data_IF_925387295631
#
_entry.id   IF_925387295631
#
_cell.length_a   1.000
_cell.length_b   1.000
_cell.length_c   1.000
_cell.angle_alpha   90.00
_cell.angle_beta   90.00
_cell.angle_gamma   90.00
#
_symmetry.space_group_name_H-M   'P 1'
#
loop_
_entity.id
_entity.type
_entity.pdbx_description
1 polymer ?
#
# COMPACT_ATOMS: atom_id res chain seq x y z
N UNK A 1 39.57 -33.39 17.90
CA UNK A 1 38.39 -32.81 19.33
C UNK A 1 37.33 -32.21 18.62
N UNK A 2 35.71 -32.64 18.73
CA UNK A 2 34.67 -32.00 18.14
C UNK A 2 34.11 -30.64 18.37
N UNK A 3 34.06 -30.34 17.39
CA UNK A 3 33.63 -28.52 16.77
C UNK A 3 32.67 -28.05 17.34
N UNK A 4 31.67 -28.24 18.83
CA UNK A 4 30.32 -28.44 18.81
C UNK A 4 29.63 -26.88 18.28
N UNK A 5 29.31 -26.53 16.86
CA UNK A 5 28.86 -25.80 16.40
C UNK A 5 27.08 -24.80 16.79
N UNK A 6 27.37 -24.69 18.38
CA UNK A 6 26.14 -24.50 18.95
C UNK A 6 26.16 -22.85 18.76
N UNK A 7 25.03 -22.02 17.88
CA UNK A 7 24.98 -21.09 17.48
C UNK A 7 24.15 -20.06 18.80
N UNK A 8 25.13 -19.14 19.64
CA UNK A 8 25.12 -18.53 20.62
C UNK A 8 23.81 -17.48 20.57
N UNK A 9 22.50 -18.33 21.56
CA UNK A 9 20.97 -17.42 21.08
C UNK A 9 20.98 -16.43 22.37
N UNK A 10 20.57 -14.88 22.03
CA UNK A 10 20.62 -14.11 23.13
C UNK A 10 18.75 -14.76 23.66
N UNK A 11 18.71 -14.06 24.84
CA UNK A 11 17.23 -13.21 25.93
C UNK A 11 16.79 -12.84 25.06
N UNK A 12 15.67 -12.44 25.30
CA UNK A 12 14.88 -11.74 25.09
C UNK A 12 15.03 -10.20 26.05
N UNK A 13 14.88 -9.67 25.77
CA UNK A 13 14.95 -7.90 26.02
C UNK A 13 12.98 -8.03 26.92
N UNK A 14 12.77 -8.21 28.58
CA UNK A 14 12.30 -7.97 28.87
C UNK A 14 11.91 -6.72 29.93
N UNK A 15 10.91 -6.01 29.65
CA UNK A 15 10.74 -4.69 30.89
C UNK A 15 10.01 -5.16 32.17
N UNK A 16 10.41 -4.22 32.97
CA UNK A 16 10.12 -4.37 34.49
C UNK A 16 8.54 -4.85 34.76
N UNK A 17 7.27 -4.37 33.40
CA UNK A 17 6.24 -4.75 33.36
C UNK A 17 5.99 -6.14 32.64
N UNK A 18 6.58 -6.91 33.11
CA UNK A 18 6.77 -8.13 32.20
C UNK A 18 6.64 -8.51 30.78
N UNK A 19 6.44 -7.16 29.88
CA UNK A 19 6.69 -7.00 28.38
C UNK A 19 7.88 -7.60 27.64
N UNK A 20 7.44 -8.52 26.62
CA UNK A 20 8.46 -8.93 26.04
C UNK A 20 8.70 -7.80 24.79
N UNK A 21 9.40 -6.90 24.83
CA UNK A 21 9.93 -6.06 24.09
C UNK A 21 10.75 -6.45 22.44
N UNK A 22 9.59 -6.33 21.06
CA UNK A 22 11.06 -6.37 20.34
C UNK A 22 11.77 -5.49 20.10
N UNK A 23 12.96 -6.33 20.37
CA UNK A 23 14.52 -5.90 19.76
C UNK A 23 14.27 -4.75 19.43
N UNK A 24 14.49 -3.44 19.58
CA UNK A 24 14.36 -2.11 18.82
C UNK A 24 15.81 -2.72 17.92
N UNK A 25 16.09 -2.04 16.80
CA UNK A 25 17.29 -2.03 15.59
C UNK A 25 18.32 -1.73 16.45
N UNK A 26 19.38 -2.36 16.95
CA UNK A 26 20.34 -2.29 17.53
C UNK A 26 21.61 -1.97 16.74
N UNK A 27 21.45 -1.57 15.76
CA UNK A 27 22.62 -1.03 14.38
C UNK A 27 22.49 0.30 14.10
N UNK A 28 23.31 0.70 13.65
CA UNK A 28 23.85 2.38 12.76
C UNK A 28 21.94 2.66 12.48
N UNK A 29 21.54 3.43 12.10
CA UNK A 29 20.69 4.52 12.09
C UNK A 29 20.95 4.35 9.97
N UNK A 30 20.18 3.77 9.38
CA UNK A 30 20.30 3.59 7.49
C UNK A 30 20.22 4.88 7.32
N UNK A 31 21.27 5.42 6.71
CA UNK A 31 21.99 6.28 5.55
C UNK A 31 20.63 6.18 4.92
N UNK A 32 21.15 7.70 4.34
CA UNK A 32 19.76 8.33 3.21
C UNK A 32 19.99 7.16 2.18
N UNK A 33 20.84 6.93 1.80
CA UNK A 33 21.05 6.45 0.56
C UNK A 33 20.42 4.70 0.47
N UNK A 34 20.72 4.40 1.89
CA UNK A 34 19.89 2.60 2.16
C UNK A 34 18.35 3.10 2.11
N UNK A 35 17.91 4.09 2.65
CA UNK A 35 16.51 4.50 3.16
C UNK A 35 15.96 4.93 1.82
N UNK A 36 16.52 4.96 0.76
CA UNK A 36 16.16 5.50 -0.66
C UNK A 36 16.13 4.34 -0.97
N UNK A 37 16.92 3.08 -0.90
CA UNK A 37 17.23 1.82 -1.62
C UNK A 37 15.49 1.32 -1.31
N UNK A 38 15.70 1.02 -0.19
CA UNK A 38 14.18 0.00 0.65
C UNK A 38 12.99 0.99 0.24
N UNK A 39 12.96 2.41 -0.13
CA UNK A 39 11.57 3.17 -0.28
C UNK A 39 11.57 2.90 -1.97
N UNK A 40 12.63 2.55 -2.82
CA UNK A 40 12.51 2.28 -4.21
C UNK A 40 12.08 0.66 -4.03
N UNK A 41 12.76 -0.56 -3.30
CA UNK A 41 12.29 -1.70 -3.13
C UNK A 41 10.68 -1.73 -3.07
N UNK A 42 9.97 -0.66 -1.94
CA UNK A 42 8.38 -0.86 -1.67
C UNK A 42 7.71 0.05 -2.69
N UNK A 43 8.35 0.70 -3.31
CA UNK A 43 7.56 1.03 -4.39
C UNK A 43 7.59 0.01 -5.56
N UNK A 44 8.44 -0.49 -5.86
CA UNK A 44 8.42 -1.56 -7.10
C UNK A 44 7.75 -2.53 -6.70
N UNK A 45 7.58 -3.19 -5.29
CA UNK A 45 6.32 -3.95 -4.90
C UNK A 45 5.28 -3.92 -4.99
N UNK A 46 4.77 -2.64 -4.94
CA UNK A 46 3.65 -2.12 -4.49
C UNK A 46 3.25 -2.20 -6.15
N UNK A 47 3.66 -2.00 -6.77
CA UNK A 47 3.32 -2.15 -8.51
C UNK A 47 3.81 -3.49 -9.40
N UNK A 48 4.16 -4.31 -8.17
CA UNK A 48 4.12 -6.15 -8.62
C UNK A 48 2.84 -6.90 -8.16
N UNK A 49 2.22 -5.66 -7.31
CA UNK A 49 0.73 -6.71 -6.92
C UNK A 49 -0.11 -6.26 -7.88
N UNK A 50 -0.97 -7.42 -8.24
CA UNK A 50 -2.06 -7.41 -8.62
C UNK A 50 -3.34 -6.85 -8.27
N UNK A 51 -3.50 -6.03 -8.96
CA UNK A 51 -4.84 -4.97 -8.94
C UNK A 51 -6.35 -6.12 -8.40
N UNK A 52 -6.55 -5.63 -7.30
CA UNK A 52 -8.10 -6.35 -6.72
C UNK A 52 -9.29 -5.19 -6.60
N UNK A 53 -10.92 -5.47 -7.04
CA UNK A 53 -11.75 -4.77 -7.18
C UNK A 53 -12.08 -4.34 -5.52
N UNK A 54 -11.31 -5.33 -4.61
CA UNK A 54 -11.59 -4.39 -3.16
C UNK A 54 -10.83 -2.94 -3.05
N UNK A 55 -9.52 -2.72 -3.75
CA UNK A 55 -8.99 -2.03 -3.80
C UNK A 55 -9.34 -1.00 -4.83
N UNK A 56 -9.68 -1.10 -5.62
CA UNK A 56 -10.79 0.04 -6.90
C UNK A 56 -12.05 0.54 -6.04
N UNK A 57 -12.39 0.15 -5.20
CA UNK A 57 -14.19 0.14 -4.53
C UNK A 57 -13.28 1.07 -3.44
N UNK A 58 -12.31 0.48 -2.67
CA UNK A 58 -11.82 1.64 -1.41
C UNK A 58 -11.63 2.99 -2.59
N UNK A 59 -10.46 3.03 -3.34
CA UNK A 59 -10.26 4.65 -3.53
C UNK A 59 -11.23 5.12 -4.24
N UNK A 60 -12.00 4.14 -5.22
CA UNK A 60 -13.45 5.14 -5.71
C UNK A 60 -14.22 5.41 -4.23
N UNK A 61 -14.63 4.47 -3.18
CA UNK A 61 -14.92 5.24 -2.67
C UNK A 61 -14.49 6.40 -1.16
N UNK A 62 -13.33 6.29 -1.86
CA UNK A 62 -12.30 7.84 -0.68
C UNK A 62 -13.10 9.44 -1.63
N UNK A 63 -12.69 8.70 -2.85
CA UNK A 63 -13.22 9.80 -3.77
C UNK A 63 -14.35 10.45 -4.03
N UNK A 64 -15.52 9.38 -3.98
CA UNK A 64 -16.75 9.72 -4.13
C UNK A 64 -17.35 10.44 -3.09
N UNK A 65 -16.83 9.88 -1.85
CA UNK A 65 -17.66 11.02 -0.50
C UNK A 65 -16.44 12.29 -0.14
N UNK A 66 -15.42 11.99 -0.86
CA UNK A 66 -14.92 14.10 -0.74
C UNK A 66 -15.78 14.89 -1.68
N UNK A 67 -16.37 14.11 -3.33
CA UNK A 67 -16.81 14.53 -4.16
C UNK A 67 -18.43 14.93 -3.63
N UNK A 68 -19.19 14.10 -3.31
CA UNK A 68 -20.47 14.59 -2.66
C UNK A 68 -20.13 15.45 -1.60
N UNK A 69 -19.39 15.60 -0.40
CA UNK A 69 -19.05 16.58 0.21
C UNK A 69 -18.61 17.90 -0.47
N UNK A 70 -18.14 18.23 -1.64
CA UNK A 70 -17.96 18.75 -2.35
C UNK A 70 -18.89 19.93 -2.87
N UNK A 71 -19.99 18.92 -4.16
CA UNK A 71 -21.28 19.21 -4.34
C UNK A 71 -22.08 19.31 -3.31
N UNK A 72 -22.09 18.77 -2.07
CA UNK A 72 -22.93 19.26 -0.84
C UNK A 72 -23.09 20.68 -0.61
N UNK A 73 -21.72 21.17 -0.30
CA UNK A 73 -21.23 22.34 -0.13
C UNK A 73 -21.89 23.43 -1.31
N UNK A 74 -21.67 23.24 -2.36
CA UNK A 74 -21.74 24.41 -3.67
C UNK A 74 -22.82 24.42 -4.11
N UNK A 75 -23.84 23.26 -3.94
CA UNK A 75 -25.26 23.12 -4.96
C UNK A 75 -26.45 23.30 -3.65
N UNK A 76 -25.71 23.25 -2.45
CA UNK A 76 -26.53 23.33 -1.14
C UNK A 76 -28.02 22.27 -1.43
N UNK A 77 -27.80 21.11 -2.22
CA UNK A 77 -28.89 20.38 -2.44
C UNK A 77 -27.88 18.71 -2.53
N UNK A 78 -29.00 18.40 -1.17
CA UNK A 78 -28.13 17.00 -0.94
C UNK A 78 -28.18 15.72 -1.97
N UNK A 79 -29.48 15.40 -2.13
CA UNK A 79 -30.14 14.70 -3.06
C UNK A 79 -29.67 14.63 -4.09
N UNK A 80 -29.37 16.02 -4.58
CA UNK A 80 -28.49 15.78 -5.84
C UNK A 80 -27.14 15.56 -5.96
N UNK A 81 -26.67 15.98 -4.91
CA UNK A 81 -25.19 15.48 -4.48
C UNK A 81 -24.74 14.13 -4.45
N UNK A 82 -26.26 13.20 -3.76
CA UNK A 82 -25.68 11.86 -3.62
C UNK A 82 -25.99 11.47 -5.10
N UNK A 83 -27.29 11.73 -5.49
CA UNK A 83 -27.24 11.10 -6.74
C UNK A 83 -26.35 10.66 -7.77
N UNK A 84 -25.50 11.93 -8.27
CA UNK A 84 -24.55 12.27 -8.64
C UNK A 84 -23.04 11.81 -8.45
N UNK A 85 -23.14 11.49 -7.08
CA UNK A 85 -21.59 11.12 -6.16
C UNK A 85 -21.92 9.38 -6.46
N UNK A 86 -23.60 8.26 -5.98
CA UNK A 86 -23.17 7.31 -6.17
C UNK A 86 -23.33 6.95 -7.72
N UNK A 87 -23.55 7.51 -9.19
CA UNK A 87 -23.41 7.27 -10.28
C UNK A 87 -22.11 7.12 -10.24
N UNK A 88 -21.42 8.55 -10.27
CA UNK A 88 -19.83 8.50 -10.47
C UNK A 88 -18.98 7.30 -9.61
N UNK A 89 -19.62 6.79 -8.68
CA UNK A 89 -19.25 5.99 -7.83
C UNK A 89 -19.30 4.84 -8.93
N UNK A 90 -20.39 4.47 -9.05
CA UNK A 90 -20.60 3.06 -9.90
C UNK A 90 -19.62 3.32 -11.24
N UNK A 91 -19.33 4.09 -11.77
CA UNK A 91 -18.70 4.14 -12.77
C UNK A 91 -17.29 4.70 -12.90
N UNK A 92 -16.85 4.73 -12.01
CA UNK A 92 -15.23 4.95 -11.52
C UNK A 92 -14.77 3.19 -10.91
N UNK A 93 -15.48 2.90 -10.22
CA UNK A 93 -14.89 1.59 -9.73
C UNK A 93 -14.70 0.47 -10.82
N UNK A 94 -15.31 0.16 -11.96
CA UNK A 94 -14.72 -0.56 -12.42
C UNK A 94 -13.68 0.27 -14.09
N UNK A 95 -13.60 1.02 -14.45
CA UNK A 95 -12.55 2.59 -14.57
C UNK A 95 -11.75 2.10 -14.12
N UNK A 96 -11.30 2.54 -12.93
CA UNK A 96 -10.39 2.41 -11.85
C UNK A 96 -9.57 1.07 -11.91
N UNK A 97 -10.13 -0.18 -12.06
CA UNK A 97 -9.75 -1.44 -11.92
C UNK A 97 -9.58 -1.78 -13.32
N UNK A 98 -9.93 -1.38 -14.69
CA UNK A 98 -9.57 -1.78 -15.88
C UNK A 98 -8.18 -1.12 -16.13
N UNK A 99 -8.13 0.32 -15.39
CA UNK A 99 -6.96 1.02 -15.62
C UNK A 99 -5.61 0.38 -14.75
N UNK A 100 -5.99 0.01 -14.12
CA UNK A 100 -4.79 -0.67 -13.04
C UNK A 100 -4.96 -1.87 -13.45
N UNK A 101 -5.48 -2.49 -14.24
CA UNK A 101 -5.15 -3.85 -14.51
C UNK A 101 -4.12 -4.19 -15.76
N UNK A 102 -4.95 -2.95 -16.53
CA UNK A 102 -3.77 -2.12 -17.97
C UNK A 102 -2.56 -1.87 -17.73
N UNK A 103 -2.17 -1.03 -17.03
CA UNK A 103 -1.14 -0.85 -16.40
C UNK A 103 -0.48 -1.99 -15.51
N UNK A 104 -0.95 -2.71 -14.84
CA UNK A 104 0.03 -3.95 -14.39
C UNK A 104 -0.08 -5.49 -15.68
N UNK A 105 -0.55 -5.00 -16.55
CA UNK A 105 -0.49 -6.62 -17.62
C UNK A 105 0.68 -4.95 -18.53
N UNK A 106 0.64 -3.81 -18.55
CA UNK A 106 1.71 -3.43 -19.33
C UNK A 106 3.16 -4.04 -18.86
N UNK A 107 3.66 -3.84 -17.43
CA UNK A 107 4.51 -3.36 -16.90
C UNK A 107 4.58 -5.30 -16.61
N UNK A 108 4.07 -6.08 -16.40
CA UNK A 108 4.57 -7.30 -16.72
C UNK A 108 4.76 -7.91 -18.05
N UNK A 109 4.26 -7.49 -19.03
CA UNK A 109 4.97 -7.39 -20.24
C UNK A 109 6.54 -6.79 -20.37
N UNK A 110 6.88 -5.38 -19.63
CA UNK A 110 7.75 -5.10 -20.22
C UNK A 110 9.44 -5.88 -18.80
N UNK A 111 8.62 -6.45 -17.90
CA UNK A 111 9.10 -7.37 -17.52
C UNK A 111 9.95 -8.71 -18.19
N UNK A 112 8.55 -8.93 -18.74
CA UNK A 112 8.88 -10.53 -19.66
C UNK A 112 10.06 -10.10 -20.79
N UNK A 113 10.10 -8.96 -21.01
CA UNK A 113 11.06 -8.66 -22.00
C UNK A 113 11.85 -8.23 -21.70
N UNK A 114 12.59 -8.45 -20.38
CA UNK A 114 13.83 -7.94 -19.53
C UNK A 114 14.66 -6.56 -19.87
N UNK A 115 13.27 -5.73 -20.56
CA UNK A 115 13.48 -4.41 -20.29
C UNK A 115 13.44 -3.99 -19.05
N UNK A 116 13.33 -4.56 -17.82
CA UNK A 116 13.27 -4.00 -16.42
C UNK A 116 13.77 -4.75 -15.26
#
# INVERSE_FOLDING_TARGET
>A
MAQTKRKRRTKHRGNAAGMVESRGRTGRAPTASERAKTNKALRSDRLDRPPSWRSAANRAGIASVLFIVVVAVLQKNIVMALAIGLLMFAMYVPLGYYTDAYIYKRRQAKKAQGKL
#
